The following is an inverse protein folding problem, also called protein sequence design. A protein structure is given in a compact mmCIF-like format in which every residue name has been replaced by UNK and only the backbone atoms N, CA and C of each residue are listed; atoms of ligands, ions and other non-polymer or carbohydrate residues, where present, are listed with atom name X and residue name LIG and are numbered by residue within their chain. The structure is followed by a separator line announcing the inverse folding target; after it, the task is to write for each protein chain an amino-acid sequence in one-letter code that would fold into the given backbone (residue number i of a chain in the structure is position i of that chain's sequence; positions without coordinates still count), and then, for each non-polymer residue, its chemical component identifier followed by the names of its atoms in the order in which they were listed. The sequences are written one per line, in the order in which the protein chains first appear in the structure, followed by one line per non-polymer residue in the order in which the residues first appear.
data_IF_025585119675
#
_entry.id   IF_025585119675
#
_cell.length_a   1.000
_cell.length_b   1.000
_cell.length_c   1.000
_cell.angle_alpha   90.00
_cell.angle_beta   90.00
_cell.angle_gamma   90.00
#
_symmetry.space_group_name_H-M   'P 1'
#
loop_
_entity.id
_entity.type
_entity.pdbx_description
1 polymer ?
#
# COMPACT_ATOMS: atom_id res chain seq x y z
N UNK A 1 -22.73 -11.56 11.65
CA UNK A 1 -21.20 -11.80 11.24
C UNK A 1 -20.54 -11.12 10.43
N UNK A 2 -19.73 -10.09 10.10
CA UNK A 2 -19.35 -9.67 8.87
C UNK A 2 -17.86 -10.08 9.36
N UNK A 3 -17.78 -11.21 7.93
CA UNK A 3 -16.77 -11.61 7.24
C UNK A 3 -15.44 -10.54 6.94
N UNK A 4 -14.53 -10.80 8.01
CA UNK A 4 -12.71 -10.26 7.87
C UNK A 4 -12.29 -10.80 6.87
N UNK A 5 -12.42 -10.26 6.11
CA UNK A 5 -11.92 -10.76 4.35
C UNK A 5 -10.09 -10.55 4.50
N UNK A 6 -9.75 -11.33 5.83
CA UNK A 6 -8.60 -11.72 5.40
C UNK A 6 -8.03 -12.24 4.38
N UNK A 7 -7.25 -12.01 3.68
CA UNK A 7 -6.38 -13.00 2.76
C UNK A 7 -5.75 -14.14 3.47
N UNK A 8 -5.91 -15.41 3.26
CA UNK A 8 -5.73 -16.63 3.86
C UNK A 8 -3.83 -17.33 3.54
N UNK A 9 -2.82 -17.32 4.28
CA UNK A 9 -1.54 -17.51 4.06
C UNK A 9 -0.31 -16.70 3.30
N UNK A 10 -0.47 -15.80 3.39
CA UNK A 10 0.64 -14.75 3.97
C UNK A 10 1.48 -14.76 5.24
N UNK A 11 2.61 -14.88 5.75
CA UNK A 11 2.99 -14.79 6.57
C UNK A 11 2.44 -13.38 7.01
N UNK A 12 2.03 -12.84 8.11
CA UNK A 12 1.34 -11.46 8.00
C UNK A 12 2.91 -10.67 8.51
N UNK A 13 3.29 -10.07 8.01
CA UNK A 13 4.49 -9.30 8.39
C UNK A 13 3.97 -7.85 9.31
N UNK A 14 5.12 -6.99 9.03
CA UNK A 14 5.19 -6.09 9.53
C UNK A 14 3.85 -5.13 9.23
N UNK A 15 2.79 -5.01 9.88
CA UNK A 15 1.56 -3.82 9.49
C UNK A 15 2.24 -2.36 9.70
N UNK A 16 1.98 -1.97 8.43
CA UNK A 16 2.32 -0.29 7.74
C UNK A 16 1.18 0.33 7.77
N UNK A 17 1.44 1.70 8.55
CA UNK A 17 0.16 3.14 8.11
C UNK A 17 1.17 3.61 6.99
N UNK A 18 0.02 4.54 6.45
CA UNK A 18 0.39 5.74 5.15
C UNK A 18 1.75 6.12 5.83
N UNK A 19 2.56 6.49 6.69
CA UNK A 19 3.45 7.12 7.02
C UNK A 19 5.20 6.38 6.80
N UNK A 20 4.30 5.21 7.19
CA UNK A 20 5.59 4.02 7.45
C UNK A 20 6.08 3.71 5.58
N UNK A 21 5.24 3.65 4.84
CA UNK A 21 4.96 3.12 3.34
C UNK A 21 5.33 4.90 2.73
N UNK A 22 5.26 5.97 3.16
CA UNK A 22 5.92 7.05 2.58
C UNK A 22 7.02 7.14 3.20
N UNK A 23 8.00 6.65 4.14
CA UNK A 23 9.52 6.50 4.29
C UNK A 23 9.80 5.47 3.26
N UNK A 24 9.37 4.57 3.31
CA UNK A 24 9.74 3.32 2.16
C UNK A 24 9.73 3.60 0.72
N UNK A 25 8.41 4.19 0.40
CA UNK A 25 9.01 4.62 -1.14
C UNK A 25 9.36 5.87 -1.89
N UNK A 26 9.49 7.06 -0.70
CA UNK A 26 10.67 8.01 -0.83
C UNK A 26 9.36 9.35 -1.16
N UNK A 27 8.04 8.68 -0.70
CA UNK A 27 7.07 9.89 -1.57
C UNK A 27 6.91 10.37 0.16
N UNK A 28 6.13 11.52 -0.66
CA UNK A 28 5.49 12.26 1.17
C UNK A 28 4.43 11.45 0.93
N UNK A 29 3.82 11.55 2.18
CA UNK A 29 2.33 11.04 2.62
C UNK A 29 1.11 11.55 2.33
N UNK A 30 1.28 13.01 1.52
CA UNK A 30 0.49 13.49 0.94
C UNK A 30 0.49 13.13 -0.55
N UNK A 31 1.55 13.00 -0.89
CA UNK A 31 1.30 12.35 -2.28
C UNK A 31 1.21 10.85 -2.66
N UNK A 32 1.49 9.93 -1.31
CA UNK A 32 0.12 8.82 -1.58
C UNK A 32 -1.20 8.56 -1.31
N UNK A 33 -1.58 9.74 -0.54
CA UNK A 33 -2.83 9.54 -0.70
C UNK A 33 -3.56 10.30 -1.80
N UNK A 34 -2.94 11.32 -2.67
CA UNK A 34 -2.96 11.71 -3.63
C UNK A 34 -3.83 10.48 -4.73
N UNK A 35 -2.46 9.37 -4.32
CA UNK A 35 -2.24 8.33 -5.33
C UNK A 35 -3.51 7.27 -5.46
N UNK A 36 -4.58 7.68 -3.88
CA UNK A 36 -5.61 6.72 -3.33
C UNK A 36 -6.61 7.37 -4.40
N UNK A 37 -6.91 8.57 -4.75
CA UNK A 37 -7.45 9.41 -5.66
C UNK A 37 -7.64 9.15 -7.09
N UNK A 38 -6.34 9.41 -7.75
CA UNK A 38 -5.93 8.40 -8.51
C UNK A 38 -6.15 6.66 -9.08
N UNK A 39 -7.09 5.68 -8.17
CA UNK A 39 -6.82 4.32 -8.21
C UNK A 39 -5.83 3.70 -8.09
N UNK A 40 -4.32 4.37 -7.91
CA UNK A 40 -3.23 3.67 -7.83
C UNK A 40 -3.20 2.58 -7.33
N UNK A 41 -2.32 1.55 -8.22
CA UNK A 41 -2.00 -0.12 -7.59
C UNK A 41 -1.66 -0.24 -6.28
N UNK A 42 -0.89 0.64 -5.68
CA UNK A 42 -0.53 0.62 -4.54
C UNK A 42 -1.22 0.61 -3.25
N UNK A 43 -2.71 0.71 -3.79
CA UNK A 43 -4.13 0.65 -2.68
C UNK A 43 -4.91 -0.15 -3.07
N UNK A 44 -4.45 -1.08 -3.89
CA UNK A 44 -4.66 -2.58 -4.30
C UNK A 44 -4.52 -3.76 -2.90
N UNK A 45 -3.46 -2.92 -2.46
CA UNK A 45 -2.13 -3.83 -1.74
C UNK A 45 -3.08 -3.40 -0.14
N UNK A 46 -3.56 -2.33 -0.16
CA UNK A 46 -3.85 -1.35 1.11
C UNK A 46 -5.63 -2.61 1.54
N UNK A 47 -5.50 -2.58 2.86
CA UNK A 47 -6.53 -2.31 3.57
C UNK A 47 -7.31 -1.74 4.58
N UNK A 48 -8.37 -1.62 5.13
CA UNK A 48 -8.84 -0.72 6.10
C UNK A 48 -8.97 -1.37 7.56
N UNK A 49 -7.92 -1.17 8.60
CA UNK A 49 -7.96 -1.32 10.04
C UNK A 49 -9.75 -1.37 10.25
N UNK A 50 -10.28 -0.94 9.88
CA UNK A 50 -11.96 -1.16 10.25
C UNK A 50 -13.49 -0.77 8.84
N UNK A 51 -14.62 -0.80 9.72
CA UNK A 51 -15.72 -0.76 8.65
C UNK A 51 -15.67 0.47 8.77
N UNK A 52 -15.16 1.73 8.94
CA UNK A 52 -15.88 2.75 9.63
C UNK A 52 -14.99 3.53 7.77
N UNK A 53 -15.80 4.92 7.58
CA UNK A 53 -15.23 5.15 6.60
C UNK A 53 -13.88 6.00 6.55
N UNK A 54 -13.76 6.33 7.96
CA UNK A 54 -12.55 6.94 8.12
C UNK A 54 -11.45 6.09 8.73
N UNK A 55 -11.77 4.73 8.43
CA UNK A 55 -10.30 3.82 9.19
C UNK A 55 -9.57 3.93 8.79
N UNK A 56 -8.21 3.91 9.55
CA UNK A 56 -6.77 3.46 8.62
C UNK A 56 -6.78 3.17 8.00
N UNK A 57 -5.87 3.04 6.59
CA UNK A 57 -5.52 2.13 5.76
C UNK A 57 -4.17 1.71 6.26
N UNK A 58 -3.87 0.14 6.00
CA UNK A 58 -2.68 -0.78 6.05
C UNK A 58 -2.36 -1.22 5.10
N UNK A 59 -1.33 -1.53 5.37
CA UNK A 59 -0.57 -2.12 3.98
C UNK A 59 0.55 -3.46 4.88
N UNK A 60 0.77 -4.61 4.25
CA UNK A 60 1.45 -5.40 4.36
C UNK A 60 2.68 -4.95 4.25
N UNK A 61 3.96 -4.53 5.17
CA UNK A 61 5.28 -4.78 4.77
C UNK A 61 5.81 -5.08 3.57
N UNK A 62 5.54 -6.61 3.16
CA UNK A 62 6.11 -7.89 2.35
C UNK A 62 5.70 -6.71 0.88
N UNK A 63 4.49 -6.72 1.09
CA UNK A 63 3.71 -6.38 0.00
C UNK A 63 4.37 -5.22 -0.61
N UNK A 64 4.53 -4.29 0.10
CA UNK A 64 4.57 -2.37 0.21
C UNK A 64 6.60 -2.97 -0.71
N UNK A 65 7.18 -3.88 -0.01
CA UNK A 65 8.81 -4.20 -0.19
C UNK A 65 8.92 -4.58 -1.61
N UNK A 66 7.99 -5.83 -1.54
CA UNK A 66 7.88 -5.91 -2.90
C UNK A 66 7.20 -5.25 -4.18
N UNK A 67 6.48 -4.31 -3.72
CA UNK A 67 5.83 -3.34 -4.81
C UNK A 67 7.02 -2.50 -4.97
N UNK A 68 7.46 -1.38 -3.92
CA UNK A 68 8.89 -0.96 -4.16
C UNK A 68 10.19 -1.84 -4.88
N UNK A 69 10.82 -2.62 -4.64
CA UNK A 69 11.63 -3.49 -5.29
C UNK A 69 10.91 -3.46 -7.49
N UNK A 70 9.87 -3.96 -7.44
CA UNK A 70 9.14 -4.29 -8.68
C UNK A 70 8.95 -2.89 -9.67
N UNK A 71 8.72 -2.28 -8.58
CA UNK A 71 9.35 -0.27 -8.90
C UNK A 71 10.66 -0.12 -9.35
N UNK A 72 11.21 -0.15 -8.48
CA UNK A 72 12.94 -0.39 -9.01
C UNK A 72 13.66 -1.07 -10.06
N UNK A 73 12.83 -2.07 -10.32
CA UNK A 73 13.94 -2.59 -11.59
C UNK A 73 12.72 -1.24 -12.56
N UNK A 74 14.40 -0.71 -13.45
CA UNK A 74 13.63 0.31 -14.35
C UNK A 74 13.03 -0.50 -15.91
N UNK A 75 11.96 -0.76 -15.79
CA UNK A 75 11.46 -1.13 -16.16
C UNK A 75 11.27 0.20 -17.14
N UNK A 76 11.58 0.83 -18.00
CA UNK A 76 11.36 1.82 -18.91
C UNK A 76 10.61 3.54 -18.45
N UNK A 77 11.93 4.38 -18.38
CA UNK A 77 11.94 5.73 -18.74
C UNK A 77 10.78 6.03 -19.80
N UNK A 78 9.61 6.10 -19.64
CA UNK A 78 8.76 6.87 -20.28
C UNK A 78 9.55 7.89 -21.42
N UNK A 79 9.92 7.74 -22.71
CA UNK A 79 10.45 8.15 -23.85
C UNK A 79 9.21 9.40 -23.75
N UNK A 80 9.66 10.70 -23.60
CA UNK A 80 9.07 11.89 -24.61
C UNK A 80 9.85 13.22 -24.34
#
# INVERSE_FOLDING_TARGET
MESIKGRPGRVRGRILRIHQVSARTGHSPDRIRHLRVRGHELYDLAWKAGGAQNSPLLFDEADVDEWVAGKKTPLEQDSE
#
